data_IF_047981497353
#
_entry.id   IF_047981497353
#
_cell.length_a   1.000
_cell.length_b   1.000
_cell.length_c   1.000
_cell.angle_alpha   90.00
_cell.angle_beta   90.00
_cell.angle_gamma   90.00
#
_symmetry.space_group_name_H-M   'P 1'
#
loop_
_entity.id
_entity.type
_entity.pdbx_description
1 polymer ?
#
# COMPACT_ATOMS: atom_id res chain seq x y z
N UNK A 1 -11.82 9.13 -7.18
CA UNK A 1 -10.59 8.93 -6.46
C UNK A 1 -10.68 7.05 -6.47
N UNK A 2 -10.24 6.46 -7.31
CA UNK A 2 -10.79 5.17 -7.92
C UNK A 2 -9.07 4.49 -8.77
N UNK A 3 -8.31 3.93 -7.93
CA UNK A 3 -7.29 3.77 -8.92
C UNK A 3 -8.06 2.83 -9.89
N UNK A 4 -8.51 2.95 -11.14
CA UNK A 4 -8.35 1.94 -12.33
C UNK A 4 -7.15 1.27 -12.76
N UNK A 5 -6.49 1.23 -11.77
CA UNK A 5 -5.12 0.27 -12.16
C UNK A 5 -4.42 -0.60 -11.17
N UNK A 6 -5.05 -0.69 -9.78
CA UNK A 6 -5.26 -1.07 -8.71
C UNK A 6 -5.59 -2.52 -8.88
N UNK A 7 -4.49 -3.49 -8.15
CA UNK A 7 -5.07 -5.21 -8.62
C UNK A 7 -5.51 -5.34 -7.24
N UNK A 8 -6.70 -5.62 -6.51
CA UNK A 8 -6.88 -5.78 -5.63
C UNK A 8 -6.80 -7.05 -4.74
N UNK A 9 -7.58 -7.91 -6.40
CA UNK A 9 -7.34 -9.24 -6.17
C UNK A 9 -5.90 -10.02 -5.37
N UNK A 10 -4.60 -9.29 -6.20
CA UNK A 10 -3.92 -9.31 -5.91
C UNK A 10 -3.42 -8.94 -4.62
N UNK A 11 -3.75 -7.85 -4.05
CA UNK A 11 -3.26 -7.79 -2.81
C UNK A 11 -4.10 -8.21 -1.38
N UNK A 12 -4.99 -9.05 -2.13
CA UNK A 12 -5.87 -9.75 -0.99
C UNK A 12 -5.17 -11.06 -0.88
N UNK A 13 -4.13 -11.30 -2.18
CA UNK A 13 -3.73 -12.59 -1.44
C UNK A 13 -2.33 -12.15 -1.07
N UNK A 14 -1.64 -11.40 -1.41
CA UNK A 14 -0.32 -10.95 -0.99
C UNK A 14 -0.69 -10.19 0.73
N UNK A 15 -2.01 -10.17 1.25
CA UNK A 15 -1.83 -9.31 2.77
C UNK A 15 -2.22 -9.96 3.39
N UNK A 16 -2.38 -11.73 3.53
CA UNK A 16 -2.54 -12.78 4.60
C UNK A 16 -1.96 -12.39 5.63
N UNK A 17 -2.59 -12.10 6.85
CA UNK A 17 -1.75 -12.16 8.30
C UNK A 17 -1.64 -10.74 8.49
N UNK A 18 -2.24 -9.90 7.79
CA UNK A 18 -2.39 -8.20 7.84
C UNK A 18 -3.69 -8.35 8.83
N UNK A 19 -3.35 -7.49 9.92
CA UNK A 19 -4.48 -6.90 10.14
C UNK A 19 -5.25 -5.20 9.56
N UNK A 20 -6.13 -4.90 10.54
CA UNK A 20 -6.59 -3.54 10.04
C UNK A 20 -5.31 -2.31 9.97
N UNK A 21 -4.89 -2.30 11.00
CA UNK A 21 -3.61 -1.65 11.12
C UNK A 21 -2.42 -1.82 10.39
N UNK A 22 -2.03 -2.90 9.74
CA UNK A 22 -1.20 -3.05 8.58
C UNK A 22 -1.71 -2.92 7.26
N UNK A 23 -2.59 -3.00 6.74
CA UNK A 23 -3.63 -2.39 6.16
C UNK A 23 -3.81 -1.54 5.56
N UNK A 24 -3.79 0.03 6.56
CA UNK A 24 -3.71 1.16 7.32
C UNK A 24 -2.36 1.78 6.54
N UNK A 25 -1.25 0.99 7.00
CA UNK A 25 0.34 1.45 7.16
C UNK A 25 0.44 0.97 5.52
N UNK A 26 0.14 0.05 5.11
CA UNK A 26 0.44 -0.51 3.79
C UNK A 26 -0.60 0.65 2.84
N UNK A 27 -1.71 1.07 2.82
CA UNK A 27 -2.16 2.22 1.90
C UNK A 27 -1.21 3.47 2.37
N UNK A 28 -0.66 3.61 3.52
CA UNK A 28 0.06 5.19 3.68
C UNK A 28 1.17 5.38 3.08
N UNK A 29 1.98 4.29 3.46
CA UNK A 29 3.26 3.61 2.80
C UNK A 29 3.33 3.92 1.44
N UNK A 30 2.38 3.55 0.44
CA UNK A 30 1.94 3.29 -1.16
C UNK A 30 1.78 4.75 -1.11
N UNK A 31 1.24 5.70 -0.28
CA UNK A 31 0.97 6.88 -0.68
C UNK A 31 1.89 7.97 -0.38
N UNK A 32 2.95 7.04 0.44
CA UNK A 32 4.18 8.09 0.67
C UNK A 32 5.46 8.35 -0.60
N UNK A 33 5.32 6.61 -0.97
CA UNK A 33 6.05 6.35 -2.23
C UNK A 33 5.86 7.39 -3.31
N UNK A 34 4.31 7.41 -3.73
CA UNK A 34 3.72 8.13 -4.38
C UNK A 34 4.11 9.52 -4.69
N UNK A 35 4.12 10.07 -3.66
CA UNK A 35 4.37 11.63 -2.88
C UNK A 35 5.86 11.53 -3.52
N UNK A 36 6.56 10.57 -2.85
CA UNK A 36 8.30 10.93 -2.99
C UNK A 36 8.68 11.23 -4.21
N UNK A 37 8.12 9.99 -5.36
CA UNK A 37 8.75 10.21 -6.97
C UNK A 37 8.15 11.25 -7.23
N UNK A 38 6.96 12.36 -7.06
CA UNK A 38 6.60 13.41 -7.26
C UNK A 38 7.16 14.61 -6.65
N UNK A 39 7.83 14.41 -5.56
CA UNK A 39 8.72 15.43 -4.92
C UNK A 39 9.87 16.27 -5.65
N UNK A 40 9.73 17.10 -6.47
CA UNK A 40 10.38 17.73 -7.54
C UNK A 40 9.89 18.22 -8.95
N UNK A 41 8.68 17.89 -9.36
CA UNK A 41 8.03 18.43 -10.28
C UNK A 41 7.86 20.17 -9.54
N UNK A 42 7.94 21.27 -10.86
CA UNK A 42 7.35 22.57 -10.13
C UNK A 42 6.08 22.80 -9.86
N UNK A 43 4.74 21.78 -10.03
CA UNK A 43 3.90 21.85 -9.80
C UNK A 43 3.42 20.73 -8.68
N UNK A 44 3.48 21.02 -7.28
CA UNK A 44 2.91 20.26 -6.24
C UNK A 44 1.62 20.51 -6.23
N UNK A 45 0.80 20.90 -7.19
CA UNK A 45 -0.75 21.11 -7.45
C UNK A 45 -1.40 20.32 -7.77
N UNK A 46 -0.76 18.99 -8.75
CA UNK A 46 -1.34 18.03 -9.51
C UNK A 46 -1.66 16.48 -9.02
N UNK A 47 -2.64 16.48 -8.44
CA UNK A 47 -3.29 15.14 -8.58
C UNK A 47 -1.91 13.71 -8.38
N UNK A 48 -1.26 13.07 -7.68
CA UNK A 48 -0.79 12.24 -7.94
C UNK A 48 -1.70 10.55 -7.85
N UNK A 49 -1.17 9.84 -8.47
CA UNK A 49 -2.32 8.93 -8.55
C UNK A 49 -0.93 7.55 -7.50
N UNK A 50 -2.05 7.31 -7.25
CA UNK A 50 -1.45 5.66 -6.55
C UNK A 50 -1.46 4.82 -7.63
N UNK A 51 -0.28 3.89 -7.53
CA UNK A 51 -0.96 2.50 -9.00
C UNK A 51 -0.21 1.53 -7.82
N UNK A 52 -0.44 -0.01 -8.56
CA UNK A 52 -0.11 -1.39 -8.57
C UNK A 52 2.17 -0.85 -7.93
N UNK A 53 2.13 -0.31 -8.73
CA UNK A 53 3.76 -0.51 -8.40
C UNK A 53 4.23 0.36 -7.00
N UNK A 54 3.44 1.13 -6.17
CA UNK A 54 3.66 2.12 -5.22
C UNK A 54 3.26 0.55 -4.03
N UNK A 55 1.99 0.10 -4.40
CA UNK A 55 2.04 -0.83 -3.92
C UNK A 55 2.57 -2.27 -3.43
N UNK A 56 3.06 -2.48 -4.75
CA UNK A 56 4.83 -3.36 -4.66
C UNK A 56 5.72 -2.77 -3.78
N UNK A 57 6.69 -1.99 -4.19
CA UNK A 57 6.62 -1.13 -3.53
C UNK A 57 6.75 -1.13 -1.49
N UNK A 58 5.60 -0.72 -0.96
CA UNK A 58 5.13 -0.71 0.30
C UNK A 58 5.04 -2.06 0.39
N UNK A 59 4.39 -3.01 -0.05
CA UNK A 59 4.52 -4.09 0.62
C UNK A 59 5.98 -5.15 1.06
N UNK A 60 7.47 -4.26 0.24
CA UNK A 60 8.40 -5.01 0.96
C UNK A 60 8.81 -3.82 1.72
N UNK A 61 8.02 -2.85 2.81
CA UNK A 61 8.50 -2.26 4.11
C UNK A 61 7.56 -2.72 5.02
N UNK A 62 5.77 -2.67 4.62
CA UNK A 62 5.06 -3.01 5.58
C UNK A 62 5.09 -4.52 5.78
N UNK A 63 5.08 -5.53 7.11
CA UNK A 63 5.34 -6.45 7.19
C UNK A 63 3.58 -6.66 8.10
N UNK A 64 3.62 -8.29 7.78
CA UNK A 64 1.99 -8.80 8.28
C UNK A 64 2.40 -8.56 10.22
N UNK A 65 1.48 -8.13 11.38
CA UNK A 65 1.76 -7.84 12.61
C UNK A 65 1.11 -9.25 13.19
N UNK A 66 0.26 -10.15 12.11
CA UNK A 66 -0.10 -11.47 13.18
C UNK A 66 0.55 -12.43 12.22
N UNK A 67 0.56 -13.71 13.35
CA UNK A 67 0.84 -15.19 12.36
C UNK A 67 -0.25 -16.04 12.36
N UNK A 68 0.00 -17.25 11.94
CA UNK A 68 -0.60 -18.40 12.14
C UNK A 68 -1.75 -18.38 13.36
N UNK A 69 -0.39 -18.69 14.78
CA UNK A 69 -0.43 -18.67 15.84
C UNK A 69 -1.47 -18.01 16.66
N UNK A 70 -1.89 -16.61 15.92
CA UNK A 70 -2.96 -15.60 16.34
C UNK A 70 -4.51 -16.01 15.93
N UNK A 71 -4.30 -16.71 14.91
CA UNK A 71 -5.72 -17.19 14.52
C UNK A 71 -6.29 -18.47 14.56
N UNK A 72 -5.57 -19.45 15.25
CA UNK A 72 -5.86 -20.57 15.84
C UNK A 72 -7.21 -20.77 17.08
N UNK A 73 -8.04 -20.42 16.99
CA UNK A 73 -8.93 -20.60 18.09
C UNK A 73 -9.09 -22.19 19.14
#
# INVERSE_FOLDING_TARGET
>A
MAASNIDIDELSRRTEYFSGADLKNLCLEAGLIALRENLGMENICSSFLVTNDHFVQALNIVKPSLTESHLEV
#
